data_IF_790624388214
#
_entry.id   IF_790624388214
#
_cell.length_a   1.000
_cell.length_b   1.000
_cell.length_c   1.000
_cell.angle_alpha   90.00
_cell.angle_beta   90.00
_cell.angle_gamma   90.00
#
_symmetry.space_group_name_H-M   'P 1'
#
loop_
_entity.id
_entity.type
_entity.pdbx_description
1 polymer ?
#
# COMPACT_ATOMS: atom_id res chain seq x y z
N UNK A 1 -2.44 3.89 -68.74
CA UNK A 1 -2.98 2.32 -68.44
C UNK A 1 -2.09 1.62 -67.25
N UNK A 2 -2.68 1.94 -66.17
CA UNK A 2 -2.06 1.31 -64.94
C UNK A 2 -3.17 0.51 -64.23
N UNK A 3 -2.89 -1.14 -64.69
CA UNK A 3 -3.70 -2.09 -64.20
C UNK A 3 -3.90 -2.82 -62.76
N UNK A 4 -4.96 -1.73 -61.95
CA UNK A 4 -4.87 -2.18 -60.48
C UNK A 4 -5.35 -3.72 -60.62
N UNK A 5 -4.70 -4.89 -60.28
CA UNK A 5 -5.37 -6.31 -59.82
C UNK A 5 -5.27 -6.21 -58.45
N UNK A 6 -6.47 -6.30 -58.14
CA UNK A 6 -7.52 -6.38 -57.20
C UNK A 6 -6.85 -7.43 -56.36
N UNK A 7 -6.06 -6.70 -55.14
CA UNK A 7 -5.15 -7.60 -54.07
C UNK A 7 -5.25 -6.47 -53.10
N UNK A 8 -7.09 -7.01 -52.30
CA UNK A 8 -7.45 -7.16 -50.87
C UNK A 8 -6.17 -7.02 -49.80
N UNK A 9 -5.10 -7.69 -50.13
CA UNK A 9 -3.91 -8.11 -48.93
C UNK A 9 -3.46 -7.52 -48.65
N UNK A 10 -2.65 -6.84 -50.18
CA UNK A 10 -1.47 -5.47 -49.88
C UNK A 10 -2.34 -4.20 -49.28
N UNK A 11 -3.82 -4.01 -48.92
CA UNK A 11 -4.11 -2.48 -48.20
C UNK A 11 -3.94 -3.26 -46.56
N UNK A 12 -4.16 -4.87 -46.64
CA UNK A 12 -4.05 -4.93 -45.14
C UNK A 12 -2.83 -4.68 -44.65
N UNK A 13 -1.75 -5.15 -45.48
CA UNK A 13 -0.25 -4.76 -45.20
C UNK A 13 0.05 -3.48 -44.27
N UNK A 14 -0.45 -2.71 -45.36
CA UNK A 14 -0.21 -0.79 -45.11
C UNK A 14 -0.76 -0.57 -43.81
N UNK A 15 -2.02 -1.16 -43.50
CA UNK A 15 -2.47 -0.75 -42.39
C UNK A 15 -1.89 -1.62 -41.01
N UNK A 16 -1.28 -2.58 -40.94
CA UNK A 16 -0.80 -3.40 -40.11
C UNK A 16 0.56 -2.37 -39.49
N UNK A 17 1.45 -1.96 -41.01
CA UNK A 17 2.27 -1.36 -40.29
C UNK A 17 2.23 0.07 -39.78
N UNK A 18 1.04 1.05 -39.85
CA UNK A 18 0.74 2.31 -39.31
C UNK A 18 0.59 1.95 -37.73
N UNK A 19 -0.12 0.44 -37.27
CA UNK A 19 -0.50 0.54 -36.03
C UNK A 19 0.83 0.50 -35.21
N UNK A 20 1.73 0.12 -35.60
CA UNK A 20 3.20 -0.18 -34.73
C UNK A 20 3.73 1.03 -34.39
N UNK A 21 3.38 1.95 -34.54
CA UNK A 21 3.75 3.25 -34.16
C UNK A 21 3.32 3.89 -33.26
N UNK A 22 2.29 3.81 -32.36
CA UNK A 22 1.75 4.01 -31.40
C UNK A 22 1.98 2.93 -30.24
N UNK A 23 2.83 2.44 -29.86
CA UNK A 23 2.79 1.65 -28.87
C UNK A 23 4.26 2.44 -28.24
N UNK A 24 3.93 3.96 -28.50
CA UNK A 24 4.72 4.83 -27.20
C UNK A 24 4.57 4.39 -25.82
N UNK A 25 5.29 3.59 -25.39
CA UNK A 25 5.77 3.70 -23.97
C UNK A 25 5.76 4.56 -23.67
N UNK A 26 5.21 5.16 -23.52
CA UNK A 26 4.78 6.19 -21.92
C UNK A 26 5.24 5.58 -21.06
N UNK A 27 6.74 5.42 -20.18
CA UNK A 27 7.19 5.24 -19.14
C UNK A 27 5.90 6.18 -18.27
N UNK A 28 5.38 5.72 -17.77
CA UNK A 28 4.67 6.61 -16.43
C UNK A 28 5.80 6.70 -15.71
N UNK A 29 6.14 8.33 -15.73
CA UNK A 29 6.97 8.78 -15.44
C UNK A 29 6.60 8.34 -13.57
N UNK A 30 7.10 7.34 -12.79
CA UNK A 30 6.71 7.52 -11.40
C UNK A 30 7.67 8.70 -11.23
N UNK A 31 6.65 9.56 -10.71
CA UNK A 31 7.38 10.72 -9.99
C UNK A 31 8.10 9.80 -8.70
N UNK A 32 9.57 9.64 -8.68
CA UNK A 32 10.19 8.93 -7.41
C UNK A 32 10.41 10.16 -6.49
N UNK A 33 8.98 10.87 -5.85
CA UNK A 33 9.19 11.07 -5.18
C UNK A 33 10.62 10.90 -3.74
N UNK A 34 11.54 11.25 -4.23
CA UNK A 34 12.37 10.99 -2.58
C UNK A 34 11.90 11.20 -1.71
N UNK A 35 11.62 9.56 -1.00
CA UNK A 35 10.97 9.36 0.52
C UNK A 35 12.29 10.00 1.13
N UNK A 36 11.51 11.00 2.53
CA UNK A 36 12.37 11.25 3.30
C UNK A 36 12.46 10.63 4.46
N UNK A 37 12.10 9.61 4.77
CA UNK A 37 11.71 8.68 5.70
C UNK A 37 11.14 7.31 4.77
N UNK A 38 11.84 5.81 5.31
CA UNK A 38 11.20 4.83 4.62
C UNK A 38 10.75 3.96 6.13
N UNK A 39 9.08 4.33 6.27
CA UNK A 39 8.27 3.16 7.19
C UNK A 39 7.51 1.94 7.12
N UNK A 40 7.51 2.10 5.41
CA UNK A 40 6.65 0.96 4.79
C UNK A 40 6.60 -0.53 5.80
N UNK A 41 7.49 -0.97 5.31
CA UNK A 41 7.66 -2.37 6.07
C UNK A 41 7.42 -2.13 8.19
N UNK A 42 7.74 -1.03 8.46
CA UNK A 42 7.71 -1.11 9.99
C UNK A 42 6.35 -1.06 10.58
N UNK A 43 5.73 -0.31 9.14
CA UNK A 43 4.20 -0.05 9.51
C UNK A 43 3.25 -1.37 9.57
N UNK A 44 3.34 -1.94 7.94
CA UNK A 44 3.29 -3.10 7.38
C UNK A 44 3.37 -4.50 8.57
N UNK A 45 4.57 -4.24 9.21
CA UNK A 45 4.50 -5.70 10.55
C UNK A 45 3.77 -5.18 11.54
N UNK A 46 3.71 -3.82 11.81
CA UNK A 46 2.70 -3.45 13.06
C UNK A 46 1.22 -3.66 13.02
N UNK A 47 0.46 -3.69 11.14
CA UNK A 47 -0.67 -3.91 11.26
C UNK A 47 -0.93 -5.40 11.37
N UNK A 48 0.46 -6.12 10.70
CA UNK A 48 0.21 -7.78 10.40
C UNK A 48 0.74 -8.52 11.64
N UNK A 49 1.51 -8.61 12.70
CA UNK A 49 2.24 -9.12 13.26
C UNK A 49 0.98 -9.86 14.72
N UNK A 50 1.15 -10.95 14.71
CA UNK A 50 0.18 -11.78 15.32
C UNK A 50 1.25 -12.06 17.05
N UNK A 51 2.15 -11.82 17.11
CA UNK A 51 3.16 -12.34 18.09
C UNK A 51 3.38 -10.87 18.63
N UNK A 52 2.19 -9.51 18.75
CA UNK A 52 2.15 -8.70 19.52
C UNK A 52 3.69 -7.98 19.43
N UNK A 53 3.74 -6.99 20.21
CA UNK A 53 5.04 -5.73 20.58
C UNK A 53 6.23 -6.63 20.38
N UNK A 54 7.36 -5.82 19.24
CA UNK A 54 8.79 -6.89 19.05
C UNK A 54 9.53 -5.67 19.23
N UNK A 55 11.16 -6.24 19.63
CA UNK A 55 12.08 -5.14 19.92
C UNK A 55 12.33 -4.88 18.68
N UNK A 56 11.88 -5.35 17.44
CA UNK A 56 12.66 -4.29 16.17
C UNK A 56 11.26 -3.34 15.92
N UNK A 57 9.94 -3.49 15.98
CA UNK A 57 9.51 -2.70 16.26
C UNK A 57 9.30 -0.89 17.25
N UNK A 58 10.21 -1.59 18.67
CA UNK A 58 10.19 -0.85 19.62
C UNK A 58 11.37 0.06 19.47
N UNK A 59 11.97 -0.08 18.16
CA UNK A 59 13.10 0.79 17.89
C UNK A 59 12.87 1.91 17.04
N UNK A 60 11.38 1.63 16.64
CA UNK A 60 10.74 2.26 15.72
C UNK A 60 9.40 3.65 15.73
N UNK A 61 8.77 2.53 16.81
CA UNK A 61 7.45 2.79 17.49
C UNK A 61 7.18 3.23 19.11
N UNK A 62 6.37 3.45 19.37
CA UNK A 62 5.70 2.79 21.05
C UNK A 62 4.63 2.25 20.85
N UNK A 63 4.57 1.28 21.93
CA UNK A 63 3.28 -0.01 22.46
C UNK A 63 2.43 0.59 21.93
N UNK A 64 2.11 2.01 22.07
CA UNK A 64 0.96 3.02 22.34
C UNK A 64 0.89 2.83 20.76
N UNK A 65 1.39 3.60 19.89
CA UNK A 65 1.19 3.94 18.31
C UNK A 65 0.96 1.98 17.82
N UNK A 66 1.73 0.91 18.07
CA UNK A 66 1.75 -0.19 17.77
C UNK A 66 0.29 -0.60 18.11
N UNK A 67 -0.36 -0.08 19.30
CA UNK A 67 -1.57 -0.96 19.93
C UNK A 67 -2.49 -0.33 18.79
N UNK A 68 -2.72 1.09 18.36
CA UNK A 68 -3.44 1.63 17.62
C UNK A 68 -3.51 1.29 16.23
N UNK A 69 -2.49 0.49 15.76
CA UNK A 69 -2.16 0.06 14.03
C UNK A 69 -2.54 -1.45 14.16
N UNK A 70 -2.15 -2.43 15.22
CA UNK A 70 -2.26 -3.49 14.83
C UNK A 70 -4.01 -4.24 14.70
N UNK A 71 -4.38 -5.04 13.54
CA UNK A 71 -5.33 -5.39 13.23
C UNK A 71 -5.98 -6.24 14.65
N UNK A 72 -5.61 -6.99 15.15
CA UNK A 72 -5.40 -7.84 16.54
C UNK A 72 -5.83 -7.66 17.32
N UNK A 73 -5.72 -6.24 17.53
CA UNK A 73 -6.43 -5.28 18.55
C UNK A 73 -7.48 -4.37 17.99
N UNK A 74 -7.58 -4.22 17.18
CA UNK A 74 -9.10 -3.36 16.33
C UNK A 74 -9.98 -4.34 16.12
N UNK A 75 -9.73 -5.46 15.83
CA UNK A 75 -11.47 -6.90 15.39
C UNK A 75 -11.08 -7.62 16.25
N UNK A 76 -12.48 -7.93 16.43
CA UNK A 76 -12.77 -9.13 17.39
C UNK A 76 -12.31 -10.61 17.05
N UNK A 77 -11.25 -10.41 16.46
CA UNK A 77 -10.57 -11.86 16.27
C UNK A 77 -10.76 -13.29 17.17
N UNK A 78 -10.21 -12.87 18.36
CA UNK A 78 -10.70 -13.89 19.29
C UNK A 78 -11.68 -14.41 19.84
N UNK A 79 -13.06 -13.51 19.55
CA UNK A 79 -14.72 -14.01 19.62
C UNK A 79 -14.66 -15.52 19.40
N UNK A 80 -15.50 -16.32 19.93
CA UNK A 80 -15.60 -18.22 20.35
C UNK A 80 -16.37 -18.25 18.50
N UNK A 81 -17.16 -17.47 18.16
CA UNK A 81 -17.32 -17.54 16.84
C UNK A 81 -16.84 -17.46 15.64
N UNK A 82 -16.06 -17.49 15.67
CA UNK A 82 -14.42 -17.42 14.40
C UNK A 82 -13.34 -18.44 14.24
N UNK A 83 -13.70 -19.04 13.38
CA UNK A 83 -12.19 -19.69 13.55
C UNK A 83 -11.04 -19.91 12.51
N UNK A 84 -10.12 -20.03 13.45
CA UNK A 84 -8.84 -20.48 13.25
C UNK A 84 -8.12 -20.91 12.08
N UNK A 85 -7.31 -20.91 11.22
CA UNK A 85 -6.59 -19.92 11.03
C UNK A 85 -7.38 -18.59 9.93
N UNK A 86 -6.80 -17.60 10.68
CA UNK A 86 -7.28 -16.26 9.66
C UNK A 86 -6.89 -15.98 8.85
N UNK A 87 -7.98 -15.70 7.46
CA UNK A 87 -6.80 -15.05 5.94
C UNK A 87 -7.36 -13.27 6.00
N UNK A 88 -6.06 -13.06 6.54
CA UNK A 88 -5.73 -11.39 5.86
C UNK A 88 -5.38 -11.18 4.84
N UNK A 89 -6.35 -10.07 3.99
CA UNK A 89 -6.22 -9.51 2.99
C UNK A 89 -5.80 -7.93 2.68
N UNK A 90 -4.51 -7.26 2.93
CA UNK A 90 -3.85 -6.59 3.58
C UNK A 90 -3.24 -5.58 2.24
N UNK A 91 -3.40 -4.31 1.62
CA UNK A 91 -3.16 -3.56 1.49
C UNK A 91 -2.56 -1.99 1.94
N UNK A 92 -1.23 -1.77 1.56
CA UNK A 92 -0.83 -0.57 2.17
C UNK A 92 -0.34 0.22 0.90
N UNK A 93 -0.85 1.45 0.88
CA UNK A 93 0.33 2.54 -0.36
C UNK A 93 0.56 3.43 0.63
N UNK A 94 1.32 3.70 0.74
CA UNK A 94 2.30 5.41 0.18
C UNK A 94 1.74 6.62 -0.68
N UNK A 95 1.08 7.46 -0.18
CA UNK A 95 0.30 8.41 -0.84
C UNK A 95 1.42 9.97 -1.29
N UNK A 96 2.48 10.33 -0.26
CA UNK A 96 3.08 11.35 0.47
C UNK A 96 3.39 11.60 1.58
N UNK A 97 5.02 12.36 1.54
CA UNK A 97 5.03 12.98 2.53
C UNK A 97 5.23 13.83 2.76
N UNK A 98 4.91 14.78 3.94
CA UNK A 98 5.68 16.46 4.28
C UNK A 98 6.56 16.80 4.98
N UNK A 99 8.24 17.16 4.76
CA UNK A 99 8.94 17.08 5.96
C UNK A 99 8.65 18.45 6.20
N UNK A 100 8.80 19.24 7.42
CA UNK A 100 8.71 20.41 8.18
C UNK A 100 9.57 20.14 9.21
N UNK A 101 10.74 21.16 9.55
CA UNK A 101 12.41 20.53 10.10
C UNK A 101 12.43 19.17 10.20
N UNK A 102 12.37 18.95 11.41
CA UNK A 102 12.96 17.38 11.67
C UNK A 102 11.73 16.22 12.00
N UNK A 103 10.49 16.83 11.49
CA UNK A 103 9.38 15.85 11.21
C UNK A 103 8.90 16.04 10.03
N UNK A 104 8.65 14.10 9.39
CA UNK A 104 8.09 13.61 8.16
C UNK A 104 7.00 13.11 8.92
N UNK A 105 5.17 14.14 7.97
CA UNK A 105 4.17 13.09 7.98
C UNK A 105 3.99 12.81 6.93
N UNK A 106 3.71 10.96 7.21
CA UNK A 106 3.93 10.10 5.92
C UNK A 106 2.23 9.77 6.16
N UNK A 107 1.60 10.03 4.92
CA UNK A 107 -0.04 9.93 4.14
C UNK A 107 0.25 8.85 3.88
N UNK A 108 -0.37 7.64 4.01
CA UNK A 108 -0.67 5.98 3.38
C UNK A 108 -2.14 6.17 3.32
N UNK A 109 -2.12 4.88 2.74
CA UNK A 109 -4.22 4.14 1.78
C UNK A 109 -3.75 3.03 2.74
N UNK A 110 -4.92 2.56 3.45
CA UNK A 110 -4.60 0.77 4.10
C UNK A 110 -6.49 0.45 3.41
N UNK A 111 -6.32 -1.11 3.32
CA UNK A 111 -7.07 -1.63 3.05
C UNK A 111 -7.16 -2.96 3.69
N UNK A 112 -7.81 -3.14 4.49
CA UNK A 112 -8.04 -4.51 4.71
C UNK A 112 -9.23 -5.64 4.84
N UNK A 113 -9.25 -6.59 4.93
CA UNK A 113 -10.28 -7.95 4.71
C UNK A 113 -9.70 -8.91 5.71
N UNK A 114 -10.29 -9.01 7.06
CA UNK A 114 -9.94 -10.17 8.02
C UNK A 114 -11.10 -11.20 7.79
N UNK A 115 -10.97 -12.70 7.07
CA UNK A 115 -11.57 -13.73 7.32
C UNK A 115 -11.33 -14.86 7.88
N UNK A 116 -12.30 -15.54 8.52
CA UNK A 116 -12.35 -17.12 9.26
C UNK A 116 -11.99 -18.44 8.40
N UNK A 117 -11.69 -19.35 8.95
CA UNK A 117 -11.14 -20.20 7.80
C UNK A 117 -12.74 -20.93 6.99
N UNK A 118 -13.85 -20.62 7.47
CA UNK A 118 -15.09 -20.79 6.82
C UNK A 118 -15.23 -19.62 5.95
N UNK A 119 -14.30 -18.61 5.84
CA UNK A 119 -14.75 -17.26 4.80
C UNK A 119 -15.86 -16.71 5.05
N UNK A 120 -15.88 -17.11 7.19
CA UNK A 120 -17.15 -15.73 7.61
C UNK A 120 -15.67 -14.36 7.53
N UNK A 121 -16.25 -13.16 7.25
CA UNK A 121 -16.05 -11.85 7.56
C UNK A 121 -15.88 -11.25 9.12
N UNK A 122 -14.91 -11.55 9.15
CA UNK A 122 -14.53 -11.03 10.82
C UNK A 122 -14.69 -9.14 11.63
N UNK A 123 -13.80 -8.46 10.01
CA UNK A 123 -14.00 -7.32 10.03
C UNK A 123 -12.71 -6.76 8.81
N UNK A 124 -13.14 -5.23 8.48
CA UNK A 124 -12.22 -4.53 7.78
C UNK A 124 -12.59 -3.38 7.27
N UNK A 125 -11.44 -2.87 6.19
CA UNK A 125 -11.42 -1.16 6.07
C UNK A 125 -11.02 -1.16 4.75
N UNK A 126 -11.90 -0.50 3.88
CA UNK A 126 -11.25 -0.21 2.94
C UNK A 126 -10.57 1.40 2.43
N UNK A 127 -9.75 1.35 1.57
CA UNK A 127 -9.47 2.80 1.35
C UNK A 127 -9.43 3.62 2.29
N UNK A 128 -9.12 3.44 3.78
CA UNK A 128 -8.60 4.79 4.68
C UNK A 128 -7.40 4.95 4.92
N UNK A 129 -7.47 6.30 4.68
CA UNK A 129 -6.36 7.58 5.22
C UNK A 129 -6.03 7.39 6.67
N UNK A 130 -4.23 7.50 6.34
CA UNK A 130 -3.71 7.27 7.82
C UNK A 130 -2.57 8.00 7.65
N UNK A 131 -2.34 9.03 8.86
CA UNK A 131 -1.09 9.75 8.96
C UNK A 131 -0.30 9.12 10.04
N UNK A 132 0.86 9.04 9.52
CA UNK A 132 1.81 8.99 10.81
C UNK A 132 3.01 9.75 10.89
N UNK A 133 3.03 10.55 12.02
CA UNK A 133 4.17 11.56 12.52
C UNK A 133 5.51 10.84 12.47
N UNK A 134 6.48 11.12 12.28
CA UNK A 134 8.19 10.22 12.38
C UNK A 134 8.81 11.38 12.59
N UNK A 135 9.56 11.39 13.54
CA UNK A 135 10.36 12.50 14.10
C UNK A 135 11.65 12.07 13.65
N UNK A 136 12.88 12.73 13.20
CA UNK A 136 14.11 12.01 13.33
C UNK A 136 15.06 13.23 13.64
N UNK A 137 16.03 12.08 14.31
CA UNK A 137 17.09 12.63 15.50
C UNK A 137 18.53 12.20 14.43
N UNK A 138 19.79 13.29 14.79
CA UNK A 138 20.90 12.30 14.28
C UNK A 138 21.24 11.36 13.02
N UNK A 139 19.60 11.17 12.21
CA UNK A 139 19.36 10.31 10.91
C UNK A 139 18.46 9.19 11.44
N UNK A 140 18.22 8.92 12.64
CA UNK A 140 17.40 7.82 13.36
C UNK A 140 16.19 8.43 13.59
N UNK A 141 14.82 7.72 12.70
CA UNK A 141 13.69 7.91 13.50
C UNK A 141 12.88 7.32 14.01
N UNK A 142 11.85 8.01 13.85
CA UNK A 142 10.74 7.27 15.30
C UNK A 142 9.23 7.68 14.91
N UNK A 143 8.47 6.29 14.85
CA UNK A 143 7.02 6.93 14.98
C UNK A 143 6.14 7.49 15.67
N UNK A 144 5.97 8.27 16.09
CA UNK A 144 5.57 9.13 17.55
C UNK A 144 3.92 8.81 17.23
N UNK A 145 3.36 9.49 16.25
CA UNK A 145 1.95 9.27 16.25
C UNK A 145 1.42 8.68 15.10
N UNK A 146 0.13 8.40 15.60
CA UNK A 146 -1.07 7.62 14.25
C UNK A 146 -2.27 8.62 14.37
N UNK A 147 -3.08 9.09 12.83
CA UNK A 147 -4.06 9.61 12.90
C UNK A 147 -4.58 8.52 11.94
N UNK A 148 -5.94 8.70 11.87
CA UNK A 148 -6.94 8.17 10.92
C UNK A 148 -7.81 9.23 10.70
N UNK A 149 -8.33 9.92 9.29
CA UNK A 149 -9.42 11.12 9.40
C UNK A 149 -11.04 10.30 10.13
N UNK A 150 -11.38 11.05 10.51
CA UNK A 150 -12.69 11.09 11.17
C UNK A 150 -13.62 10.83 9.72
#
# INVERSE_FOLDING_TARGET
>A
MFIIKNNGKIFLIVLLVSVSILTFCGKAYKSNHTKDVDIYDIVKEAFLTDKGYSEKLSKHMSQEVFKYTNIYNAYNVNSPEYTKPFKVSFGLKEDSQKTEDNITYVKMTYSVTIMDSQNKIIGGSAGVPITFTVKTIDGEWYITEKEEAA
#
